data_IF_664582791925
#
_entry.id   IF_664582791925
#
_cell.length_a   1.000
_cell.length_b   1.000
_cell.length_c   1.000
_cell.angle_alpha   90.00
_cell.angle_beta   90.00
_cell.angle_gamma   90.00
#
_symmetry.space_group_name_H-M   'P 1'
#
loop_
_entity.id
_entity.type
_entity.pdbx_description
1 polymer ?
#
# COMPACT_ATOMS: atom_id res chain seq x y z
N UNK A 1 -9.57 -1.07 -7.52
CA UNK A 1 -9.44 -1.11 -9.26
C UNK A 1 -8.03 -0.67 -9.64
N UNK A 2 -7.57 -0.15 -8.78
CA UNK A 2 -5.92 0.34 -9.46
C UNK A 2 -4.98 -0.90 -9.19
N UNK A 3 -4.91 -1.46 -7.66
CA UNK A 3 -4.28 -2.71 -7.63
C UNK A 3 -4.20 -3.91 -8.27
N UNK A 4 -6.02 -4.07 -8.97
CA UNK A 4 -6.16 -4.98 -10.24
C UNK A 4 -5.13 -5.16 -11.55
N UNK A 5 -5.06 -3.69 -11.90
CA UNK A 5 -4.85 -3.41 -13.38
C UNK A 5 -3.36 -3.05 -13.36
N UNK A 6 -2.33 -3.00 -11.93
CA UNK A 6 -1.12 -2.65 -11.93
C UNK A 6 -0.20 -2.84 -12.73
N UNK A 7 -0.13 -4.99 -12.69
CA UNK A 7 0.99 -5.27 -13.75
C UNK A 7 0.91 -4.65 -15.04
N UNK A 8 -0.70 -4.53 -15.29
CA UNK A 8 -0.77 -4.23 -16.60
C UNK A 8 0.06 -2.69 -16.77
N UNK A 9 -0.23 -1.96 -16.18
CA UNK A 9 0.01 -0.83 -16.14
C UNK A 9 1.30 -0.58 -15.95
N UNK A 10 1.95 -1.39 -14.92
CA UNK A 10 3.52 -1.11 -15.19
C UNK A 10 4.32 -1.85 -16.44
N UNK A 11 3.42 -3.20 -16.99
CA UNK A 11 4.09 -2.95 -18.25
C UNK A 11 3.81 -2.06 -19.49
N UNK A 12 2.76 -1.55 -19.20
CA UNK A 12 2.38 -0.12 -20.09
C UNK A 12 3.63 0.58 -19.73
N UNK A 13 3.97 1.20 -19.27
CA UNK A 13 5.03 1.58 -18.50
C UNK A 13 6.07 1.50 -18.93
N UNK A 14 6.96 -0.16 -18.91
CA UNK A 14 8.10 -0.87 -19.44
C UNK A 14 7.63 -0.14 -21.15
N UNK A 15 6.89 -0.38 -21.51
CA UNK A 15 6.70 -0.12 -23.27
C UNK A 15 7.19 1.26 -23.66
N UNK A 16 6.05 2.27 -22.74
CA UNK A 16 6.48 3.61 -22.85
C UNK A 16 8.07 4.12 -23.01
N UNK A 17 8.53 3.46 -21.67
CA UNK A 17 9.60 3.40 -21.44
C UNK A 17 11.06 3.44 -22.89
N UNK A 18 10.83 2.84 -23.70
CA UNK A 18 11.34 2.17 -24.59
C UNK A 18 11.23 2.36 -25.98
N UNK A 19 9.54 2.61 -26.57
CA UNK A 19 9.10 2.76 -27.71
C UNK A 19 8.85 4.52 -27.78
N UNK A 20 8.85 4.55 -26.88
CA UNK A 20 8.27 6.80 -27.15
C UNK A 20 8.96 7.57 -27.65
N UNK A 21 8.67 9.19 -27.49
CA UNK A 21 9.22 10.19 -27.92
C UNK A 21 9.94 10.10 -26.51
N UNK A 22 10.95 11.34 -26.80
CA UNK A 22 12.12 11.85 -25.53
C UNK A 22 11.19 12.03 -24.38
N UNK A 23 10.49 13.07 -24.44
CA UNK A 23 9.67 13.43 -23.31
C UNK A 23 9.00 12.02 -22.32
N UNK A 24 8.18 11.55 -23.07
CA UNK A 24 7.08 10.64 -23.20
C UNK A 24 7.78 9.40 -22.44
N UNK A 25 8.51 8.96 -22.69
CA UNK A 25 10.08 7.68 -22.45
C UNK A 25 10.77 8.47 -20.93
N UNK A 26 10.90 9.28 -21.07
CA UNK A 26 11.15 10.02 -19.50
C UNK A 26 10.86 9.81 -17.94
N UNK A 27 9.26 10.50 -18.43
CA UNK A 27 8.44 10.22 -17.64
C UNK A 27 7.87 8.74 -17.37
N UNK A 28 7.53 8.09 -18.13
CA UNK A 28 7.53 6.62 -18.04
C UNK A 28 8.26 5.59 -17.67
N UNK A 29 9.66 6.25 -17.79
CA UNK A 29 10.81 5.68 -16.85
C UNK A 29 10.56 5.93 -15.68
N UNK A 30 10.56 7.20 -14.87
CA UNK A 30 10.59 7.98 -13.86
C UNK A 30 9.41 6.83 -12.70
N UNK A 31 8.04 7.41 -13.80
CA UNK A 31 7.13 5.93 -13.25
C UNK A 31 7.38 4.84 -12.52
N UNK A 32 7.82 4.16 -13.49
CA UNK A 32 8.04 2.66 -13.61
C UNK A 32 9.28 2.60 -12.70
N UNK A 33 10.21 3.20 -12.38
CA UNK A 33 11.27 3.54 -11.16
C UNK A 33 10.47 3.41 -9.99
N UNK A 34 9.54 4.22 -9.90
CA UNK A 34 8.72 4.64 -8.56
C UNK A 34 7.69 3.57 -8.46
N UNK A 35 6.59 3.06 -9.01
CA UNK A 35 6.19 1.81 -9.05
C UNK A 35 6.58 0.61 -8.65
N UNK A 36 8.08 0.26 -9.38
CA UNK A 36 8.73 -0.87 -9.14
C UNK A 36 9.58 -1.09 -7.50
N UNK A 37 9.25 0.48 -6.41
CA UNK A 37 9.61 0.03 -5.40
C UNK A 37 9.17 -0.52 -4.62
N UNK A 38 10.11 -1.40 -3.81
CA UNK A 38 9.39 -2.52 -2.36
C UNK A 38 8.35 -1.74 -1.93
N UNK A 39 8.74 -0.72 -1.18
CA UNK A 39 7.81 0.12 -0.02
C UNK A 39 6.18 0.92 -1.38
N UNK A 40 6.90 0.83 -2.44
CA UNK A 40 5.24 0.73 -3.39
C UNK A 40 4.48 -0.31 -3.10
N UNK A 41 5.17 -1.40 -4.15
CA UNK A 41 4.26 -2.29 -3.88
C UNK A 41 3.53 -2.60 -2.37
N UNK A 42 4.06 -2.64 -1.55
CA UNK A 42 3.65 -3.00 -0.35
C UNK A 42 2.38 -2.07 -0.10
N UNK A 43 2.47 -0.80 0.00
CA UNK A 43 1.98 0.10 0.53
C UNK A 43 0.94 0.41 -0.33
N UNK A 44 0.59 0.08 -1.85
CA UNK A 44 -0.46 0.05 -2.69
C UNK A 44 -1.19 -1.86 -2.10
N UNK A 45 -0.34 -2.60 -1.45
CA UNK A 45 -0.86 -3.35 -0.71
C UNK A 45 -2.37 -3.24 0.42
N UNK A 46 -1.99 -2.35 1.00
CA UNK A 46 -2.55 -1.49 2.27
C UNK A 46 -3.48 -1.25 1.88
N UNK A 47 -2.92 0.24 0.87
CA UNK A 47 -3.85 1.20 0.60
C UNK A 47 -5.24 0.56 0.09
N UNK A 48 -4.97 -0.51 -0.95
CA UNK A 48 -6.27 -1.27 -1.37
C UNK A 48 -7.71 -1.64 -0.58
N UNK A 49 -6.58 -2.89 0.36
CA UNK A 49 -7.45 -3.12 1.23
C UNK A 49 -7.78 -2.48 2.33
N UNK A 50 -7.59 -1.32 2.50
CA UNK A 50 -8.35 -0.64 3.33
C UNK A 50 -9.00 0.26 3.06
N UNK A 51 -9.15 0.81 1.86
CA UNK A 51 -9.79 1.99 0.64
C UNK A 51 -11.12 0.81 0.70
N UNK A 52 -11.19 -0.48 0.78
CA UNK A 52 -11.82 -1.18 -0.13
C UNK A 52 -12.64 -1.12 1.14
N UNK A 53 -12.04 -1.17 2.72
CA UNK A 53 -13.53 -1.56 3.99
C UNK A 53 -14.00 0.11 4.08
N UNK A 54 -13.26 1.30 3.57
CA UNK A 54 -13.78 2.96 3.69
C UNK A 54 -14.50 2.69 2.50
N UNK A 55 -14.63 2.05 1.34
CA UNK A 55 -15.61 2.35 0.19
C UNK A 55 -16.95 2.36 0.36
N UNK A 56 -17.77 1.74 1.27
CA UNK A 56 -19.23 1.71 1.74
C UNK A 56 -19.63 2.99 2.37
N UNK A 57 -18.46 3.71 3.44
CA UNK A 57 -18.54 5.14 4.15
C UNK A 57 -18.77 6.32 3.06
N UNK A 58 -17.67 6.15 2.45
CA UNK A 58 -17.34 7.20 1.26
C UNK A 58 -18.47 6.59 0.41
N UNK A 59 -19.10 5.86 0.00
CA UNK A 59 -20.33 5.65 -1.03
C UNK A 59 -21.72 6.24 -0.21
N UNK A 60 -21.60 5.91 1.10
CA UNK A 60 -23.39 6.67 1.99
C UNK A 60 -22.68 8.02 1.90
N UNK A 61 -21.40 8.41 2.31
CA UNK A 61 -21.28 10.18 2.58
C UNK A 61 -21.65 11.33 1.09
N UNK A 62 -21.16 10.06 -0.12
CA UNK A 62 -21.68 10.49 -1.26
C UNK A 62 -23.19 10.56 -1.40
N UNK A 63 -23.60 10.06 -1.09
CA UNK A 63 -25.18 9.83 -1.66
C UNK A 63 -25.79 11.05 -1.46
N UNK A 64 -26.72 11.20 -2.15
CA UNK A 64 -27.71 12.18 -2.12
C UNK A 64 -28.72 12.12 -1.13
N UNK A 65 -28.76 11.15 -0.64
CA UNK A 65 -29.16 10.60 0.94
C UNK A 65 -28.61 10.44 2.02
N UNK A 66 -28.59 11.28 2.96
CA UNK A 66 -27.26 11.00 3.65
C UNK A 66 -28.12 10.17 4.78
N UNK A 67 -27.52 8.55 4.76
CA UNK A 67 -28.30 7.67 5.96
C UNK A 67 -27.18 8.19 6.98
N UNK A 68 -26.77 8.95 8.09
CA UNK A 68 -25.66 8.95 8.85
C UNK A 68 -25.78 8.82 9.83
N UNK A 69 -26.97 7.33 10.14
CA UNK A 69 -27.24 6.43 11.27
C UNK A 69 -26.15 5.03 10.81
N UNK A 70 -26.36 4.26 9.61
CA UNK A 70 -25.76 3.88 9.03
C UNK A 70 -24.42 3.68 8.76
N UNK A 71 -23.98 5.13 8.55
CA UNK A 71 -22.65 5.51 7.96
C UNK A 71 -21.74 5.70 9.47
N UNK A 72 -22.15 5.84 10.89
CA UNK A 72 -21.88 5.89 11.87
C UNK A 72 -21.82 4.42 12.52
N UNK A 73 -22.34 3.52 12.49
CA UNK A 73 -22.99 1.88 12.09
C UNK A 73 -21.43 1.32 11.28
N UNK A 74 -21.03 1.62 9.90
CA UNK A 74 -19.91 1.23 9.56
C UNK A 74 -18.45 1.51 9.57
N UNK A 75 -18.38 2.89 10.04
CA UNK A 75 -17.42 3.30 10.75
C UNK A 75 -16.53 2.85 12.29
N UNK A 76 -18.12 2.66 13.17
CA UNK A 76 -17.70 1.57 14.18
C UNK A 76 -17.02 0.41 13.87
N UNK A 77 -17.67 -0.53 12.62
CA UNK A 77 -17.14 -2.16 12.23
C UNK A 77 -15.74 -1.76 11.38
N UNK A 78 -15.41 -0.70 11.09
CA UNK A 78 -13.98 -0.43 10.43
C UNK A 78 -13.12 -0.25 11.41
N UNK A 79 -13.22 0.74 12.30
CA UNK A 79 -12.60 1.35 13.92
C UNK A 79 -12.26 -0.11 14.22
N UNK A 80 -13.02 -0.96 14.48
CA UNK A 80 -13.01 -2.43 15.81
C UNK A 80 -12.16 -3.00 14.78
N UNK A 81 -12.73 -3.29 13.41
CA UNK A 81 -11.53 -4.08 12.76
C UNK A 81 -10.01 -3.76 12.43
N UNK A 82 -9.60 -2.62 12.33
CA UNK A 82 -8.53 -2.04 12.26
C UNK A 82 -7.84 -2.14 13.74
N UNK A 83 -8.57 -1.89 14.80
CA UNK A 83 -7.98 -2.00 16.28
C UNK A 83 -7.16 -3.44 16.32
N UNK A 84 -8.55 -4.78 15.66
CA UNK A 84 -8.17 -6.07 16.00
C UNK A 84 -7.09 -6.39 14.99
N UNK A 85 -6.79 -5.85 13.75
CA UNK A 85 -5.79 -5.37 12.88
C UNK A 85 -4.30 -5.15 13.55
N UNK A 86 -4.73 -4.12 14.37
CA UNK A 86 -3.36 -3.36 15.06
C UNK A 86 -2.93 -4.03 16.52
N UNK A 87 -3.60 -5.20 17.10
CA UNK A 87 -3.37 -6.23 17.80
C UNK A 87 -2.48 -7.11 17.74
N UNK A 88 -2.98 -7.90 16.50
CA UNK A 88 -2.39 -8.63 15.41
C UNK A 88 -1.47 -8.08 14.33
N UNK A 89 -0.79 -7.59 14.05
CA UNK A 89 -0.04 -7.30 12.87
C UNK A 89 0.82 -8.30 12.22
N UNK A 90 1.23 -9.17 12.91
CA UNK A 90 1.58 -10.50 12.17
C UNK A 90 0.47 -10.93 11.36
N UNK A 91 0.06 -11.19 11.93
CA UNK A 91 -1.35 -11.95 11.14
C UNK A 91 -2.07 -11.31 9.74
N UNK A 92 -1.85 -10.04 10.39
CA UNK A 92 -3.52 -8.90 9.62
C UNK A 92 -2.45 -8.79 8.33
N UNK A 93 -1.30 -8.89 8.49
CA UNK A 93 -0.14 -8.58 7.31
C UNK A 93 0.11 -9.54 6.45
N UNK A 94 0.20 -11.02 6.79
CA UNK A 94 0.41 -12.08 6.14
C UNK A 94 0.05 -12.07 4.91
N UNK A 95 -1.33 -11.68 4.50
CA UNK A 95 -1.72 -11.70 3.19
C UNK A 95 -1.49 -10.67 2.08
N UNK A 96 -1.33 -9.33 2.86
CA UNK A 96 -0.56 -8.05 2.12
C UNK A 96 0.67 -8.53 1.73
N UNK A 97 1.41 -9.09 2.46
CA UNK A 97 2.70 -9.79 1.97
C UNK A 97 2.98 -10.60 0.78
N UNK A 98 2.21 -11.78 0.95
CA UNK A 98 2.05 -12.75 -0.07
C UNK A 98 1.40 -11.74 -1.52
N UNK A 99 0.36 -11.22 -1.36
CA UNK A 99 -0.06 -10.33 -2.74
C UNK A 99 1.30 -9.34 -2.55
N UNK A 100 1.87 -8.98 -2.37
CA UNK A 100 3.47 -8.00 -2.84
C UNK A 100 3.94 -9.17 -3.25
N UNK A 101 4.48 -10.04 -2.90
CA UNK A 101 5.45 -11.16 -3.50
C UNK A 101 4.80 -11.73 -5.10
N UNK A 102 3.66 -11.83 -4.89
CA UNK A 102 2.95 -12.27 -5.95
C UNK A 102 3.45 -11.17 -7.02
N UNK A 103 2.74 -9.98 -7.20
CA UNK A 103 3.20 -8.64 -7.94
C UNK A 103 4.53 -8.10 -8.33
N UNK A 104 5.19 -8.52 -7.25
CA UNK A 104 6.56 -8.73 -7.38
C UNK A 104 7.10 -10.19 -8.26
N UNK A 105 6.66 -10.96 -8.28
CA UNK A 105 6.66 -12.22 -9.12
C UNK A 105 6.62 -11.90 -10.75
N UNK A 106 5.27 -11.09 -10.72
CA UNK A 106 4.70 -11.31 -11.93
C UNK A 106 5.40 -10.43 -13.05
N UNK A 107 6.13 -9.10 -12.10
CA UNK A 107 6.71 -7.97 -12.56
C UNK A 107 7.94 -7.85 -13.05
N UNK A 108 8.68 -9.77 -12.17
CA UNK A 108 9.92 -10.18 -12.23
C UNK A 108 11.11 -8.92 -11.13
N UNK A 109 10.32 -8.57 -10.11
CA UNK A 109 10.90 -6.97 -9.35
C UNK A 109 11.64 -8.21 -8.52
N UNK A 110 12.83 -7.57 -8.05
CA UNK A 110 13.58 -8.16 -6.52
C UNK A 110 13.18 -7.72 -5.71
N UNK A 111 11.86 -7.81 -4.86
CA UNK A 111 12.14 -6.67 -3.80
C UNK A 111 13.72 -7.26 -2.44
N UNK A 112 13.27 -5.96 -2.27
CA UNK A 112 14.72 -5.93 -1.36
C UNK A 112 14.62 -4.90 -0.12
N UNK A 113 14.74 -5.05 0.82
CA UNK A 113 15.35 -4.03 2.08
C UNK A 113 16.08 -3.17 1.73
N UNK A 114 14.87 -1.60 2.33
CA UNK A 114 15.88 -0.74 2.07
C UNK A 114 17.32 -0.31 2.66
N UNK A 115 18.00 0.83 2.19
CA UNK A 115 19.03 0.54 2.84
C UNK A 115 18.82 1.30 4.54
N UNK A 116 19.30 0.87 4.85
CA UNK A 116 19.52 1.37 6.80
C UNK A 116 20.59 1.64 6.74
N UNK A 117 20.57 3.09 7.34
CA UNK A 117 21.95 3.65 7.43
C UNK A 117 22.30 3.49 9.00
N UNK A 118 23.68 3.58 9.59
CA UNK A 118 24.03 2.53 10.71
C UNK A 118 23.61 3.94 11.74
N UNK A 119 23.54 5.34 11.34
CA UNK A 119 22.84 6.46 12.28
C UNK A 119 21.65 7.24 11.75
N UNK A 120 20.98 7.21 11.91
CA UNK A 120 19.68 8.43 11.42
C UNK A 120 19.24 9.35 12.25
N UNK A 121 19.36 10.63 11.89
CA UNK A 121 19.00 11.43 13.39
C UNK A 121 17.31 11.53 13.35
N UNK A 122 16.91 11.71 12.12
CA UNK A 122 15.27 12.78 11.70
C UNK A 122 14.74 11.52 11.34
N UNK A 123 14.85 9.92 10.79
CA UNK A 123 14.50 8.92 10.29
C UNK A 123 14.03 7.91 11.20
N UNK A 124 12.97 7.30 11.66
CA UNK A 124 13.08 5.95 12.52
C UNK A 124 14.22 4.55 11.46
N UNK A 125 15.31 4.38 12.20
CA UNK A 125 16.12 3.14 11.85
C UNK A 125 15.22 2.19 12.70
N UNK A 126 14.11 1.40 11.87
CA UNK A 126 13.40 0.24 12.45
C UNK A 126 14.47 -0.89 12.04
N UNK A 127 15.01 -1.47 12.92
CA UNK A 127 15.46 -3.12 12.89
C UNK A 127 14.69 -3.84 12.31
N UNK A 128 15.08 -5.13 11.38
CA UNK A 128 14.48 -5.90 10.71
C UNK A 128 14.69 -7.02 10.48
N UNK A 129 15.05 -8.22 10.28
CA UNK A 129 15.72 -9.00 10.19
C UNK A 129 15.24 -9.42 8.90
N UNK A 130 13.96 -9.13 8.39
CA UNK A 130 13.02 -9.54 7.34
C UNK A 130 12.63 -8.59 6.28
N UNK A 131 12.45 -8.74 5.31
CA UNK A 131 11.57 -7.42 4.32
C UNK A 131 10.21 -7.34 4.89
N UNK A 132 9.45 -8.81 5.36
CA UNK A 132 8.07 -8.39 6.43
C UNK A 132 7.94 -7.94 7.63
N UNK A 133 8.96 -7.97 8.13
CA UNK A 133 9.46 -7.26 9.50
C UNK A 133 9.17 -5.91 9.45
N UNK A 134 10.21 -5.67 8.55
CA UNK A 134 10.76 -4.24 7.73
C UNK A 134 9.11 -3.33 7.63
N UNK A 135 8.71 -3.91 6.72
CA UNK A 135 7.04 -3.43 6.24
C UNK A 135 6.25 -3.19 7.32
N UNK A 136 6.12 -4.45 7.98
CA UNK A 136 5.04 -4.30 9.42
C UNK A 136 5.40 -2.95 10.07
N UNK A 137 6.86 -2.71 10.32
CA UNK A 137 6.99 -2.18 11.21
C UNK A 137 7.11 -0.36 10.56
N UNK A 138 6.94 -0.49 9.46
CA UNK A 138 7.51 1.00 8.97
C UNK A 138 6.38 1.69 8.10
N UNK A 139 5.69 0.76 7.67
CA UNK A 139 4.35 1.27 6.80
C UNK A 139 3.26 0.34 7.53
N UNK A 140 3.00 -0.26 7.52
CA UNK A 140 1.31 -1.30 7.97
C UNK A 140 1.21 -0.80 9.36
N UNK A 141 2.17 -1.15 10.37
CA UNK A 141 1.66 -0.97 11.31
C UNK A 141 1.56 1.23 11.81
N UNK A 142 2.38 1.85 11.51
CA UNK A 142 1.93 3.04 10.77
C UNK A 142 0.76 3.71 10.67
N UNK A 143 0.07 3.24 9.12
CA UNK A 143 -0.59 3.31 8.81
C UNK A 143 -2.24 2.66 9.21
N UNK A 144 -1.98 1.85 10.11
CA UNK A 144 -3.03 1.36 11.14
C UNK A 144 -3.31 2.60 12.83
N UNK A 145 -1.87 2.81 12.67
CA UNK A 145 -2.20 4.06 13.61
C UNK A 145 -2.96 5.03 13.10
N UNK A 146 -2.44 5.81 12.09
CA UNK A 146 -2.98 6.74 11.05
C UNK A 146 -4.57 6.61 11.06
N UNK A 147 -4.93 5.54 11.09
CA UNK A 147 -6.85 5.15 10.93
C UNK A 147 -7.51 5.16 12.22
N UNK A 148 -6.45 4.79 13.47
CA UNK A 148 -7.31 5.09 14.74
C UNK A 148 -6.92 6.36 15.41
N UNK A 149 -5.53 7.01 15.12
CA UNK A 149 -5.28 8.52 15.48
C UNK A 149 -6.22 9.59 15.30
N UNK A 150 -7.39 9.76 16.39
CA UNK A 150 -8.11 10.97 16.77
C UNK A 150 -7.32 12.17 17.55
#
# INVERSE_FOLDING_TARGET
>A
MFKKHFVEIAEGLEKLSRESNSATRKVAFQLLSAVSQTAFIFALGIIDKYNSMLQPVTNILQSKTLEILRCAEHIQTITSAVAEYRRSPEEGSVDLIKSAEEIATALNIELRLPRTASRQQHRANQPAASLGEYFRRSLYVPYLDSLSSS
#
